data_IF_839894357915
#
_entry.id   IF_839894357915
#
_cell.length_a   1.000
_cell.length_b   1.000
_cell.length_c   1.000
_cell.angle_alpha   90.00
_cell.angle_beta   90.00
_cell.angle_gamma   90.00
#
_symmetry.space_group_name_H-M   'P 1'
#
loop_
_entity.id
_entity.type
_entity.pdbx_description
1 polymer ?
#
# COMPACT_ATOMS: atom_id res chain seq x y z
N UNK A 1 -5.63 -12.02 -19.24
CA UNK A 1 -4.35 -11.28 -18.12
C UNK A 1 -5.32 -10.17 -17.18
N UNK A 2 -5.82 -10.78 -16.44
CA UNK A 2 -6.77 -10.17 -15.52
C UNK A 2 -6.34 -8.95 -14.71
N UNK A 3 -6.61 -8.32 -14.90
CA UNK A 3 -6.07 -6.72 -14.02
C UNK A 3 -6.59 -6.60 -12.72
N UNK A 4 -8.17 -6.53 -12.71
CA UNK A 4 -8.83 -6.83 -11.90
C UNK A 4 -8.80 -6.31 -10.53
N UNK A 5 -7.10 -7.12 -9.87
CA UNK A 5 -6.62 -6.89 -8.92
C UNK A 5 -6.13 -5.41 -8.91
N UNK A 6 -5.40 -4.91 -9.45
CA UNK A 6 -4.28 -4.18 -9.88
C UNK A 6 -5.36 -2.32 -9.74
N UNK A 7 -6.51 -2.61 -10.42
CA UNK A 7 -7.45 -1.59 -10.65
C UNK A 7 -8.40 -1.10 -8.62
N UNK A 8 -8.73 -2.74 -8.19
CA UNK A 8 -9.36 -2.77 -7.12
C UNK A 8 -8.77 -2.43 -5.79
N UNK A 9 -7.02 -2.45 -5.82
CA UNK A 9 -6.20 -1.98 -5.25
C UNK A 9 -6.34 0.00 -5.06
N UNK A 10 -6.87 -0.03 -6.81
CA UNK A 10 -6.45 1.62 -7.24
C UNK A 10 -4.90 2.11 -7.27
N UNK A 11 -4.19 1.20 -7.79
CA UNK A 11 -2.81 1.37 -8.04
C UNK A 11 -2.42 1.82 -9.19
N UNK A 12 -3.42 1.80 -10.28
CA UNK A 12 -3.49 2.67 -11.88
C UNK A 12 -4.51 3.62 -11.88
N UNK A 13 -3.24 4.60 -11.84
CA UNK A 13 -4.02 5.83 -12.78
C UNK A 13 -4.21 5.52 -13.89
N UNK A 14 -5.69 5.42 -14.83
CA UNK A 14 -5.98 5.65 -16.30
C UNK A 14 -4.91 5.87 -16.77
N UNK A 15 -4.51 5.08 -17.88
CA UNK A 15 -3.43 5.91 -18.92
C UNK A 15 -1.91 6.24 -18.21
N UNK A 16 -0.95 4.80 -18.89
CA UNK A 16 0.89 5.40 -18.69
C UNK A 16 1.50 5.62 -17.79
N UNK A 17 1.14 4.38 -17.46
CA UNK A 17 2.69 4.26 -16.27
C UNK A 17 2.78 2.96 -15.42
N UNK A 18 3.60 2.55 -14.83
CA UNK A 18 3.88 1.25 -13.93
C UNK A 18 2.96 1.62 -12.29
N UNK A 19 2.62 0.71 -12.09
CA UNK A 19 2.00 0.70 -11.16
C UNK A 19 2.64 1.13 -9.62
N UNK A 20 1.93 2.43 -9.27
CA UNK A 20 3.43 3.29 -8.54
C UNK A 20 3.45 1.97 -6.98
N UNK A 21 4.85 1.94 -6.46
CA UNK A 21 4.66 1.07 -5.69
C UNK A 21 4.22 1.89 -4.04
N UNK A 22 3.09 1.23 -3.94
CA UNK A 22 2.08 1.27 -2.70
C UNK A 22 2.32 0.43 -1.42
N UNK A 23 2.48 0.89 -0.10
CA UNK A 23 1.94 -0.37 0.96
C UNK A 23 0.38 -0.39 1.57
N UNK A 24 -0.17 -1.24 2.31
CA UNK A 24 -1.52 -0.64 3.34
C UNK A 24 -0.65 -1.66 4.17
N UNK A 25 -1.08 -0.97 4.98
CA UNK A 25 -1.77 -1.78 6.58
C UNK A 25 -3.20 -2.25 6.62
N UNK A 26 -2.98 -3.52 6.79
CA UNK A 26 -4.44 -4.02 7.46
C UNK A 26 -4.52 -4.73 8.71
N UNK A 27 -5.54 -4.22 9.38
CA UNK A 27 -5.82 -4.78 10.91
C UNK A 27 -6.41 -5.69 10.90
N UNK A 28 -6.46 -6.31 12.29
CA UNK A 28 -6.83 -7.21 12.46
C UNK A 28 -8.77 -7.83 12.38
N UNK A 29 -9.29 -6.41 12.03
CA UNK A 29 -10.62 -6.91 11.36
C UNK A 29 -11.04 -7.08 10.01
N UNK A 30 -9.76 -6.63 9.06
CA UNK A 30 -9.53 -6.52 7.90
C UNK A 30 -9.48 -5.55 6.71
N UNK A 31 -9.65 -4.62 7.96
CA UNK A 31 -10.25 -3.42 7.50
C UNK A 31 -8.21 -2.56 7.12
N UNK A 32 -8.56 -1.50 6.13
CA UNK A 32 -6.93 -0.45 5.96
C UNK A 32 -7.33 0.48 6.90
N UNK A 33 -5.89 0.36 7.89
CA UNK A 33 -5.85 0.99 9.02
C UNK A 33 -4.68 2.63 8.68
N UNK A 34 -3.66 2.03 7.22
CA UNK A 34 -2.86 3.18 6.86
C UNK A 34 -2.46 2.63 5.64
N UNK A 35 -2.36 3.27 4.67
CA UNK A 35 -1.98 3.69 3.07
C UNK A 35 -0.68 3.74 3.22
N UNK A 36 0.40 3.80 2.12
CA UNK A 36 1.66 4.54 2.06
C UNK A 36 2.05 4.77 0.77
N UNK A 37 1.35 6.17 0.18
CA UNK A 37 1.50 6.16 -1.15
C UNK A 37 2.81 6.51 -1.76
N UNK A 38 4.27 6.38 -1.15
CA UNK A 38 5.33 6.71 -1.17
C UNK A 38 6.53 5.91 -0.13
N UNK A 39 7.20 4.63 -1.16
CA UNK A 39 7.83 3.71 -0.04
C UNK A 39 9.49 3.95 -0.37
N UNK A 40 9.80 4.85 0.55
CA UNK A 40 11.47 4.69 0.58
C UNK A 40 11.89 3.07 1.18
N UNK A 41 12.69 2.37 0.27
CA UNK A 41 12.57 0.96 0.74
C UNK A 41 13.64 1.06 1.73
N UNK A 42 14.78 1.31 2.02
CA UNK A 42 15.48 1.35 3.33
C UNK A 42 14.93 1.86 4.76
N UNK A 43 13.39 2.73 4.22
CA UNK A 43 13.17 3.24 5.72
C UNK A 43 11.83 2.69 6.14
N UNK A 44 11.00 1.77 5.15
CA UNK A 44 9.85 1.60 5.12
C UNK A 44 9.70 0.63 6.16
N UNK A 45 10.31 -0.18 6.39
CA UNK A 45 9.97 -1.72 7.63
C UNK A 45 10.10 -0.94 8.43
N UNK A 46 11.15 -0.09 9.15
CA UNK A 46 11.16 0.43 10.26
C UNK A 46 9.61 1.60 10.94
N UNK A 47 9.26 2.33 9.66
CA UNK A 47 7.99 3.05 9.69
C UNK A 47 6.86 2.17 10.03
N UNK A 48 6.37 1.09 8.87
CA UNK A 48 5.52 0.10 9.33
C UNK A 48 5.41 -0.73 10.56
N UNK A 49 6.77 -0.88 11.25
CA UNK A 49 6.88 -1.40 12.48
C UNK A 49 6.73 -0.52 13.81
N UNK A 50 6.59 1.32 13.78
CA UNK A 50 6.47 1.97 14.67
C UNK A 50 4.79 2.38 14.47
N UNK A 51 4.45 2.10 13.34
CA UNK A 51 3.08 2.56 13.16
C UNK A 51 2.27 0.85 13.44
N UNK A 52 3.08 0.02 13.71
CA UNK A 52 2.08 -0.92 14.13
C UNK A 52 1.81 -0.65 15.77
N UNK A 53 3.01 -0.58 16.44
CA UNK A 53 2.93 -0.08 17.72
C UNK A 53 2.09 0.88 17.96
N UNK A 54 2.21 2.06 17.81
CA UNK A 54 1.18 2.93 17.89
C UNK A 54 -0.48 3.27 17.11
N UNK A 55 -0.78 1.48 17.14
CA UNK A 55 -2.04 1.52 16.99
C UNK A 55 -2.80 1.25 18.31
#
# INVERSE_FOLDING_TARGET
MDKQVSISFGVTPSDSGSASRMSVLIGPDGKVIKVYNTVKPAEHPDQVLRDLNNL
#
